data_IF_841904972706
#
_entry.id   IF_841904972706
#
_cell.length_a   1.000
_cell.length_b   1.000
_cell.length_c   1.000
_cell.angle_alpha   90.00
_cell.angle_beta   90.00
_cell.angle_gamma   90.00
#
_symmetry.space_group_name_H-M   'P 1'
#
loop_
_entity.id
_entity.type
_entity.pdbx_description
1 polymer ?
#
# COMPACT_ATOMS: atom_id res chain seq x y z
N UNK A 1 18.20 -14.88 -16.13
CA UNK A 1 17.38 -15.02 -14.83
C UNK A 1 17.10 -13.38 -14.32
N UNK A 2 16.68 -12.52 -13.84
CA UNK A 2 16.77 -11.26 -13.65
C UNK A 2 16.55 -11.54 -11.57
N UNK A 3 18.05 -11.41 -11.48
CA UNK A 3 17.76 -11.39 -9.59
C UNK A 3 16.55 -10.96 -8.74
N UNK A 4 16.45 -11.24 -7.89
CA UNK A 4 15.36 -10.43 -6.89
C UNK A 4 15.59 -8.98 -7.02
N UNK A 5 14.82 -8.22 -7.03
CA UNK A 5 15.63 -6.48 -6.41
C UNK A 5 15.57 -6.29 -5.48
N UNK A 6 17.03 -5.27 -5.65
CA UNK A 6 17.24 -5.00 -3.98
C UNK A 6 16.51 -3.99 -3.40
N UNK A 7 15.40 -3.24 -3.97
CA UNK A 7 14.91 -2.33 -3.17
C UNK A 7 12.95 -2.55 -4.31
N UNK A 8 12.12 -2.78 -3.49
CA UNK A 8 10.63 -2.13 -3.44
C UNK A 8 10.12 -0.91 -3.01
N UNK A 9 9.86 0.12 -3.68
CA UNK A 9 9.23 1.32 -3.31
C UNK A 9 7.41 1.09 -3.67
N UNK A 10 7.11 1.34 -2.70
CA UNK A 10 5.53 1.74 -2.89
C UNK A 10 5.58 3.15 -2.69
N UNK A 11 4.78 3.53 -3.64
CA UNK A 11 3.78 5.26 -3.60
C UNK A 11 2.65 4.78 -2.86
N UNK A 12 2.43 5.36 -1.05
CA UNK A 12 1.91 4.94 -0.29
C UNK A 12 0.61 5.74 -0.22
N UNK A 13 -0.30 6.88 -0.90
CA UNK A 13 -1.06 7.88 -1.00
C UNK A 13 -1.62 6.95 -2.07
N UNK A 14 -1.16 6.75 -3.40
CA UNK A 14 -1.66 6.26 -4.42
C UNK A 14 -2.04 4.60 -4.08
N UNK A 15 -1.78 4.03 -3.38
CA UNK A 15 -1.96 2.73 -2.93
C UNK A 15 -3.22 2.72 -1.92
N UNK A 16 -3.18 3.54 -0.90
CA UNK A 16 -4.44 3.78 -0.09
C UNK A 16 -5.08 4.27 -0.81
N UNK A 17 -5.43 5.00 -1.82
CA UNK A 17 -6.16 5.77 -2.20
C UNK A 17 -6.93 4.79 -3.28
N UNK A 18 -6.16 3.85 -3.90
CA UNK A 18 -6.91 2.58 -5.04
C UNK A 18 -7.51 1.62 -4.10
N UNK A 19 -6.79 1.57 -2.59
CA UNK A 19 -7.44 0.61 -2.19
C UNK A 19 -8.86 1.32 -1.56
N UNK A 20 -8.90 2.27 -0.58
CA UNK A 20 -10.71 3.18 -0.10
C UNK A 20 -11.13 3.09 -1.35
N UNK A 21 -10.78 3.31 -2.50
CA UNK A 21 -12.13 3.07 -3.50
C UNK A 21 -12.39 1.92 -4.54
N UNK A 22 -10.97 0.90 -4.57
CA UNK A 22 -11.32 -0.21 -5.41
C UNK A 22 -11.65 -1.84 -4.27
N UNK A 23 -11.91 -1.81 -2.99
CA UNK A 23 -11.78 -2.37 -1.86
C UNK A 23 -13.31 -2.20 -1.57
N UNK A 24 -14.41 -2.82 -1.49
CA UNK A 24 -15.22 -3.11 -0.57
C UNK A 24 -15.86 -2.34 0.82
N UNK A 25 -16.81 -1.41 1.24
CA UNK A 25 -16.62 -0.97 2.48
C UNK A 25 -17.58 -1.95 3.37
N UNK A 26 -17.35 -2.97 3.37
CA UNK A 26 -17.95 -4.32 4.08
C UNK A 26 -16.67 -4.66 5.18
N UNK A 27 -16.05 -3.98 4.97
CA UNK A 27 -14.50 -4.43 6.02
C UNK A 27 -15.07 -3.62 6.63
N UNK A 28 -15.34 -3.86 8.08
CA UNK A 28 -15.19 -2.73 9.41
C UNK A 28 -14.60 -3.50 10.54
N UNK A 29 -13.88 -2.55 11.26
CA UNK A 29 -13.22 -2.94 12.23
C UNK A 29 -14.38 -3.53 13.55
N UNK A 30 -14.47 -3.91 14.73
CA UNK A 30 -14.85 -4.18 15.91
C UNK A 30 -16.06 -3.44 16.40
N UNK A 31 -15.26 -2.20 16.41
CA UNK A 31 -15.73 -0.59 16.35
C UNK A 31 -16.81 0.11 14.91
N UNK A 32 -16.68 -0.78 14.17
CA UNK A 32 -17.47 -0.20 13.01
C UNK A 32 -16.61 1.13 11.79
N UNK A 33 -15.43 1.16 12.63
CA UNK A 33 -15.05 1.68 11.78
C UNK A 33 -14.24 1.11 10.40
N UNK A 34 -14.56 1.60 8.95
CA UNK A 34 -14.02 1.09 8.11
C UNK A 34 -12.52 1.32 7.51
N UNK A 35 -12.20 -0.27 7.36
CA UNK A 35 -11.10 -0.59 7.69
C UNK A 35 -10.68 -1.55 5.50
N UNK A 36 -11.55 -0.98 4.61
CA UNK A 36 -11.14 -1.14 3.44
C UNK A 36 -9.95 -0.97 2.49
N UNK A 37 -9.78 0.41 3.50
CA UNK A 37 -8.16 0.76 2.79
C UNK A 37 -6.79 0.17 3.23
N UNK A 38 -7.17 0.32 4.71
CA UNK A 38 -5.97 -0.35 5.35
C UNK A 38 -5.67 -1.86 4.65
N UNK A 39 -7.19 -3.14 4.69
CA UNK A 39 -6.79 -3.76 4.26
C UNK A 39 -5.96 -4.24 2.90
N UNK A 40 -6.94 -3.40 1.67
CA UNK A 40 -6.65 -3.74 0.42
C UNK A 40 -5.24 -3.08 0.48
N UNK A 41 -4.25 -2.13 1.08
CA UNK A 41 -3.15 -1.45 0.99
C UNK A 41 -2.23 -2.88 1.35
N UNK A 42 -2.54 -3.74 2.45
CA UNK A 42 -1.61 -4.57 3.28
C UNK A 42 -1.84 -5.87 2.23
N UNK A 43 -2.70 -6.18 1.66
CA UNK A 43 -3.08 -7.09 0.87
C UNK A 43 -2.28 -7.03 -0.88
N UNK A 44 -2.17 -5.95 -0.69
CA UNK A 44 -1.36 -5.60 -2.02
C UNK A 44 0.32 -5.37 -1.84
N UNK A 45 0.73 -5.02 -0.88
CA UNK A 45 1.86 -5.31 -0.47
C UNK A 45 2.36 -6.84 -0.32
N UNK A 46 2.02 -7.35 0.20
CA UNK A 46 1.93 -8.60 0.92
C UNK A 46 2.26 -9.35 -0.59
N UNK A 47 1.19 -9.39 -1.49
CA UNK A 47 1.27 -9.99 -2.74
C UNK A 47 2.83 -9.72 -3.58
N UNK A 48 2.98 -8.73 -3.69
CA UNK A 48 3.99 -8.24 -4.55
C UNK A 48 5.01 -8.34 -3.76
N UNK A 49 5.56 -8.24 -2.39
CA UNK A 49 6.72 -8.79 -1.64
C UNK A 49 6.78 -10.15 -1.97
N UNK A 50 6.08 -10.95 -1.96
CA UNK A 50 5.87 -12.44 -1.94
C UNK A 50 5.94 -13.21 -3.71
N UNK A 51 5.77 -12.23 -4.27
CA UNK A 51 5.79 -12.53 -5.97
C UNK A 51 7.22 -11.98 -6.46
N UNK A 52 8.05 -10.78 -6.32
CA UNK A 52 8.71 -10.09 -6.56
C UNK A 52 9.85 -10.31 -5.38
N UNK A 53 9.69 -10.59 -4.06
CA UNK A 53 11.10 -11.49 -3.29
C UNK A 53 12.25 -10.34 -2.85
N UNK A 54 12.10 -8.86 -2.63
CA UNK A 54 12.79 -7.77 -2.65
C UNK A 54 13.38 -8.04 -1.63
N UNK A 55 14.62 -7.40 -1.19
CA UNK A 55 15.69 -7.80 0.12
C UNK A 55 15.16 -6.49 0.82
N UNK A 56 14.69 -4.92 0.30
CA UNK A 56 14.71 -3.72 1.13
C UNK A 56 12.89 -3.64 0.88
N UNK A 57 12.10 -3.00 1.82
CA UNK A 57 10.47 -2.13 1.21
C UNK A 57 10.78 -1.03 1.92
N UNK A 58 9.93 -0.05 1.24
CA UNK A 58 9.65 1.04 1.80
C UNK A 58 8.11 1.39 1.34
N UNK A 59 7.14 2.31 1.97
CA UNK A 59 6.18 2.91 1.83
C UNK A 59 6.52 4.34 2.00
N UNK A 60 6.46 4.93 0.26
CA UNK A 60 7.02 6.26 0.38
C UNK A 60 5.18 7.34 1.14
N UNK A 61 5.50 8.66 1.85
CA UNK A 61 4.31 8.60 2.41
C UNK A 61 4.90 10.51 1.81
N UNK A 62 3.60 10.97 1.98
CA UNK A 62 3.66 12.38 0.92
C UNK A 62 3.87 13.71 2.17
N UNK A 63 4.65 13.83 2.60
CA UNK A 63 4.92 14.90 4.13
C UNK A 63 4.45 16.04 3.75
N UNK A 64 4.59 16.42 2.57
CA UNK A 64 4.05 17.89 2.11
C UNK A 64 3.59 17.43 0.62
N UNK A 65 1.90 17.02 0.94
CA UNK A 65 1.17 16.68 -0.17
C UNK A 65 1.42 17.36 -1.27
N UNK A 66 1.39 18.85 -0.96
CA UNK A 66 1.19 19.99 -2.11
C UNK A 66 2.06 21.42 -1.30
N UNK A 67 3.68 21.15 -2.14
CA UNK A 67 4.17 22.26 -1.43
C UNK A 67 4.34 23.52 -2.11
N UNK A 68 4.48 24.04 -1.35
CA UNK A 68 3.91 26.18 -1.76
C UNK A 68 5.37 26.22 -2.90
N UNK A 69 6.03 25.70 -3.50
CA UNK A 69 7.31 26.25 -4.18
C UNK A 69 7.11 26.41 -5.42
#
# INVERSE_FOLDING_TARGET
MAGNPEWLLFDGSSLIFRSFYGVPQTFKAPNGFMINAVRGTLDRMASTINDRKPRHVALTTDEDWRPDW
#
